data_IF_644690811056
#
_entry.id   IF_644690811056
#
_cell.length_a   1.000
_cell.length_b   1.000
_cell.length_c   1.000
_cell.angle_alpha   90.00
_cell.angle_beta   90.00
_cell.angle_gamma   90.00
#
_symmetry.space_group_name_H-M   'P 1'
#
loop_
_entity.id
_entity.type
_entity.pdbx_description
1 polymer ?
#
# COMPACT_ATOMS: atom_id res chain seq x y z
N UNK A 1 23.15 4.96 -27.10
CA UNK A 1 22.86 3.94 -26.02
C UNK A 1 24.04 4.08 -24.86
N UNK A 2 25.05 4.79 -24.78
CA UNK A 2 25.97 4.56 -23.86
C UNK A 2 25.21 5.19 -22.50
N UNK A 3 24.66 6.13 -22.78
CA UNK A 3 24.22 7.40 -21.46
C UNK A 3 22.72 6.58 -21.25
N UNK A 4 22.45 5.76 -22.31
CA UNK A 4 21.00 4.90 -21.53
C UNK A 4 21.21 4.03 -20.38
N UNK A 5 22.21 3.16 -20.64
CA UNK A 5 22.76 1.73 -20.15
C UNK A 5 23.40 2.75 -18.92
N UNK A 6 24.17 3.91 -18.86
CA UNK A 6 24.44 4.17 -17.66
C UNK A 6 22.97 5.03 -16.94
N UNK A 7 22.16 4.93 -17.25
CA UNK A 7 21.22 5.79 -16.26
C UNK A 7 20.22 4.36 -15.83
N UNK A 8 20.01 3.80 -16.72
CA UNK A 8 19.55 1.96 -16.21
C UNK A 8 20.57 1.53 -15.04
N UNK A 9 22.23 1.37 -15.02
CA UNK A 9 22.50 1.02 -13.74
C UNK A 9 22.51 1.80 -12.93
N UNK A 10 22.33 3.00 -12.72
CA UNK A 10 22.12 4.01 -11.76
C UNK A 10 20.83 3.80 -11.40
N UNK A 11 19.92 4.10 -11.94
CA UNK A 11 18.50 3.43 -11.32
C UNK A 11 18.09 2.41 -11.00
N UNK A 12 18.97 0.99 -11.34
CA UNK A 12 18.18 -0.17 -10.38
C UNK A 12 19.08 -0.24 -9.69
N UNK A 13 20.64 0.58 -9.07
CA UNK A 13 21.63 0.88 -7.99
C UNK A 13 20.84 1.28 -7.22
N UNK A 14 20.19 2.61 -7.25
CA UNK A 14 19.22 3.17 -5.93
C UNK A 14 18.06 2.35 -6.08
N UNK A 15 17.46 1.52 -7.12
CA UNK A 15 15.77 1.12 -6.75
C UNK A 15 16.76 -0.22 -5.39
N UNK A 16 17.62 -0.78 -5.67
CA UNK A 16 18.09 -2.07 -5.01
C UNK A 16 18.43 -1.32 -3.26
N UNK A 17 19.53 0.05 -3.01
CA UNK A 17 19.68 0.05 -2.25
C UNK A 17 18.43 0.69 -1.09
N UNK A 18 17.41 0.70 -1.80
CA UNK A 18 16.22 1.90 -1.16
C UNK A 18 15.10 0.51 -0.23
N UNK A 19 14.94 -1.05 -1.00
CA UNK A 19 14.34 -1.19 -0.96
C UNK A 19 15.02 -2.39 0.24
N UNK A 20 13.84 -3.61 0.85
CA UNK A 20 14.79 -4.04 1.95
C UNK A 20 14.98 -5.93 0.77
N UNK A 21 15.43 -7.09 1.66
CA UNK A 21 16.01 -7.97 1.40
C UNK A 21 14.80 -8.50 0.57
N UNK A 22 14.05 -8.72 1.45
CA UNK A 22 12.67 -9.79 0.54
C UNK A 22 12.12 -8.96 -0.68
N UNK A 23 11.97 -7.67 -0.56
CA UNK A 23 11.78 -7.14 -2.20
C UNK A 23 12.86 -7.17 -2.87
N UNK A 24 13.82 -7.43 -2.79
CA UNK A 24 14.72 -7.79 -3.47
C UNK A 24 15.12 -9.00 -4.50
N UNK A 25 14.54 -10.01 -3.54
CA UNK A 25 14.45 -11.29 -3.88
C UNK A 25 13.87 -11.14 -5.18
N UNK A 26 12.86 -10.52 -4.85
CA UNK A 26 11.39 -11.06 -5.71
C UNK A 26 11.88 -10.35 -7.07
N UNK A 27 12.49 -8.97 -7.36
CA UNK A 27 12.59 -8.13 -8.22
C UNK A 27 13.79 -8.27 -9.16
N UNK A 28 15.10 -8.46 -8.53
CA UNK A 28 16.50 -8.65 -8.90
C UNK A 28 16.25 -9.29 -10.35
N UNK A 29 15.50 -10.18 -10.38
CA UNK A 29 16.11 -11.12 -11.79
C UNK A 29 15.00 -10.65 -12.70
N UNK A 30 14.76 -8.86 -13.15
CA UNK A 30 13.49 -8.25 -13.62
C UNK A 30 14.84 -8.23 -14.85
N UNK A 31 14.36 -8.10 -15.95
CA UNK A 31 15.19 -7.75 -17.35
C UNK A 31 15.69 -6.30 -17.37
N UNK A 32 15.14 -5.39 -16.97
CA UNK A 32 15.10 -3.57 -16.83
C UNK A 32 14.50 -3.29 -15.57
N UNK A 33 15.29 -2.31 -14.90
CA UNK A 33 14.80 -1.50 -13.52
C UNK A 33 13.12 -0.71 -13.69
N UNK A 34 12.91 -0.51 -15.28
CA UNK A 34 11.27 -0.51 -15.26
C UNK A 34 10.18 -1.41 -15.01
N UNK A 35 10.70 -2.74 -15.37
CA UNK A 35 10.00 -3.69 -14.89
C UNK A 35 10.53 -3.95 -13.32
N UNK A 36 12.13 -3.94 -12.68
CA UNK A 36 11.75 -3.90 -11.05
C UNK A 36 10.57 -3.03 -10.56
N UNK A 37 10.58 -2.04 -11.12
CA UNK A 37 9.60 -0.54 -10.20
C UNK A 37 8.35 -1.29 -10.57
N UNK A 38 7.90 -1.59 -12.15
CA UNK A 38 6.40 -2.08 -11.93
C UNK A 38 6.50 -3.48 -11.32
N UNK A 39 6.94 -3.96 -11.18
CA UNK A 39 6.61 -5.08 -10.32
C UNK A 39 6.49 -4.71 -8.97
N UNK A 40 7.28 -3.56 -8.33
CA UNK A 40 7.13 -3.22 -7.08
C UNK A 40 5.85 -2.57 -6.65
N UNK A 41 5.44 -1.50 -7.78
CA UNK A 41 4.29 -0.84 -7.72
C UNK A 41 3.18 -1.61 -7.85
N UNK A 42 3.10 -2.80 -8.60
CA UNK A 42 2.05 -3.80 -8.46
C UNK A 42 1.91 -4.60 -6.80
N UNK A 43 2.84 -5.19 -6.32
CA UNK A 43 3.24 -6.35 -5.46
C UNK A 43 2.58 -5.08 -4.27
N UNK A 44 2.59 -3.65 -4.43
CA UNK A 44 2.35 -2.44 -3.29
C UNK A 44 0.99 -2.31 -3.21
N UNK A 45 0.43 -2.63 -4.81
CA UNK A 45 -0.77 -2.07 -4.90
C UNK A 45 -1.95 -3.39 -4.46
N UNK A 46 -1.84 -4.35 -4.73
CA UNK A 46 -2.40 -5.52 -4.34
C UNK A 46 -2.15 -5.55 -3.21
N UNK A 47 -1.00 -5.20 -2.14
CA UNK A 47 -1.23 -5.29 -0.83
C UNK A 47 -2.14 -4.11 0.00
N UNK A 48 -2.26 -3.14 -0.46
CA UNK A 48 -2.79 -2.34 -0.16
C UNK A 48 -4.51 -2.56 -0.91
N UNK A 49 -4.36 -2.93 -1.65
CA UNK A 49 -6.21 -3.34 -1.99
C UNK A 49 -6.94 -4.66 -1.14
N UNK A 50 -6.03 -5.24 -0.19
CA UNK A 50 -6.58 -6.53 0.69
C UNK A 50 -6.06 -5.53 1.98
N UNK A 51 -5.74 -4.61 2.37
CA UNK A 51 -5.92 -3.78 3.40
C UNK A 51 -6.86 -3.19 3.42
N UNK A 52 -7.44 -2.66 2.24
CA UNK A 52 -8.30 -1.62 1.78
C UNK A 52 -9.67 -2.56 2.32
N UNK A 53 -9.55 -3.37 1.59
CA UNK A 53 -10.65 -4.14 2.09
C UNK A 53 -11.42 -5.19 3.58
N UNK A 54 -9.90 -5.26 3.70
CA UNK A 54 -10.02 -5.92 5.31
C UNK A 54 -10.21 -4.51 6.19
N UNK A 55 -9.81 -3.55 6.22
CA UNK A 55 -10.06 -2.38 6.60
C UNK A 55 -11.83 -1.97 6.72
N UNK A 56 -11.68 -2.19 5.66
CA UNK A 56 -13.77 -1.74 5.32
C UNK A 56 -14.60 -2.98 6.04
N UNK A 57 -14.24 -4.10 5.76
CA UNK A 57 -14.88 -5.24 6.70
C UNK A 57 -14.65 -5.03 8.31
N UNK A 58 -13.70 -4.71 8.93
CA UNK A 58 -13.29 -4.20 10.23
C UNK A 58 -14.40 -3.36 10.72
N UNK A 59 -14.38 -2.06 9.67
CA UNK A 59 -15.20 -0.81 10.12
C UNK A 59 -16.52 -1.10 9.90
N UNK A 60 -17.23 -2.20 8.69
CA UNK A 60 -18.44 -2.42 8.75
C UNK A 60 -19.08 -3.46 10.02
N UNK A 61 -17.91 -4.15 11.21
CA UNK A 61 -18.20 -5.44 11.80
C UNK A 61 -18.14 -4.80 12.91
N UNK A 62 -17.79 -3.30 13.12
CA UNK A 62 -17.48 -2.73 14.47
C UNK A 62 -18.47 -2.68 14.83
N UNK A 63 -18.99 -2.79 16.23
CA UNK A 63 -20.27 -2.20 16.66
C UNK A 63 -19.99 -1.80 17.93
N UNK A 64 -20.82 -0.65 18.55
CA UNK A 64 -20.81 0.03 19.99
C UNK A 64 -21.24 -0.96 20.53
N UNK A 65 -20.43 -1.40 22.07
CA UNK A 65 -20.52 -2.46 22.94
C UNK A 65 -22.21 -2.04 23.71
N UNK A 66 -22.94 -2.28 23.75
CA UNK A 66 -23.98 -2.23 25.04
C UNK A 66 -23.61 -0.74 26.11
N UNK A 67 -22.55 -0.74 26.57
CA UNK A 67 -22.30 -0.09 28.29
C UNK A 67 -20.52 0.72 27.81
N UNK A 68 -20.52 0.61 26.22
CA UNK A 68 -19.60 1.18 25.37
C UNK A 68 -20.09 2.96 25.31
N UNK A 69 -19.04 3.62 25.18
CA UNK A 69 -18.85 4.74 24.85
C UNK A 69 -18.91 4.96 23.46
N UNK A 70 -19.94 5.62 23.50
CA UNK A 70 -20.38 6.33 21.47
C UNK A 70 -18.86 7.15 21.04
N UNK A 71 -18.45 7.97 22.15
CA UNK A 71 -17.30 8.68 21.55
C UNK A 71 -16.31 7.69 21.28
N UNK A 72 -16.00 6.92 22.04
CA UNK A 72 -15.11 5.91 21.65
C UNK A 72 -15.06 5.39 20.40
N UNK A 73 -16.26 4.58 20.10
CA UNK A 73 -16.92 4.18 19.20
C UNK A 73 -16.57 4.92 18.01
N UNK A 74 -17.27 6.24 17.77
CA UNK A 74 -16.96 7.09 16.50
C UNK A 74 -15.62 7.85 16.40
N UNK A 75 -15.03 7.56 17.23
CA UNK A 75 -13.44 7.62 17.56
C UNK A 75 -12.63 6.91 16.56
N UNK A 76 -12.98 5.46 16.88
CA UNK A 76 -12.11 4.14 15.75
C UNK A 76 -12.80 4.48 14.74
N UNK A 77 -14.34 4.63 14.10
CA UNK A 77 -14.79 4.96 12.97
C UNK A 77 -13.72 5.48 11.64
N UNK A 78 -13.68 7.05 12.99
CA UNK A 78 -12.58 7.87 11.87
C UNK A 78 -11.25 7.63 11.74
N UNK A 79 -11.06 6.50 12.49
CA UNK A 79 -9.65 6.23 12.47
C UNK A 79 -9.59 5.36 11.36
N UNK A 80 -10.57 4.35 11.06
CA UNK A 80 -10.36 3.52 10.13
C UNK A 80 -10.52 4.39 8.63
N UNK A 81 -11.72 5.51 8.83
CA UNK A 81 -12.02 6.55 7.33
C UNK A 81 -10.79 7.31 7.45
N UNK A 82 -9.73 7.52 8.22
CA UNK A 82 -8.35 8.21 8.21
C UNK A 82 -7.63 7.24 7.03
N UNK A 83 -7.35 5.10 7.52
CA UNK A 83 -6.57 4.84 6.66
C UNK A 83 -6.60 4.72 4.89
N UNK A 84 -8.47 4.52 5.14
CA UNK A 84 -8.90 4.57 3.49
C UNK A 84 -9.02 5.51 3.21
N UNK A 85 -8.58 6.54 3.26
CA UNK A 85 -8.33 8.24 3.21
C UNK A 85 -6.86 8.45 2.44
N UNK A 86 -5.79 7.50 3.32
CA UNK A 86 -4.64 7.37 3.05
C UNK A 86 -4.03 6.72 2.34
N UNK A 87 -4.67 5.35 2.21
CA UNK A 87 -4.75 4.49 1.08
C UNK A 87 -5.34 5.20 -0.48
N UNK A 88 -5.51 6.18 -0.89
CA UNK A 88 -5.90 6.74 -1.69
C UNK A 88 -7.39 6.32 -2.14
N UNK A 89 -7.85 5.44 -1.39
CA UNK A 89 -9.83 5.57 -1.51
C UNK A 89 -10.44 6.62 -0.77
N UNK A 90 -11.41 7.19 -1.55
CA UNK A 90 -12.41 7.67 -1.18
C UNK A 90 -13.42 7.17 -0.36
N UNK A 91 -13.74 6.88 0.81
CA UNK A 91 -15.38 6.48 0.85
C UNK A 91 -15.69 7.38 0.16
N UNK A 92 -16.61 7.11 -0.42
CA UNK A 92 -17.97 7.75 -0.95
C UNK A 92 -19.13 7.19 -0.01
N UNK A 93 -20.33 8.06 0.46
CA UNK A 93 -21.45 8.37 1.22
C UNK A 93 -22.15 7.12 0.99
N UNK A 94 -22.35 6.34 0.23
CA UNK A 94 -22.83 5.78 -0.63
C UNK A 94 -23.00 4.06 -0.63
N UNK A 95 -22.02 3.74 0.24
CA UNK A 95 -21.24 1.82 0.02
C UNK A 95 -21.82 1.76 2.16
#
# INVERSE_FOLDING_TARGET
LKVWLDHEKKSRHLLVSTINNLLLLKIQHKPSVTDMWSTTVKMYDEKNEMIVADTKLHMRNLKCPEDGSIHTHINQLLQFQKQLVNSGKTIKDKE
#
